data_IF_342798103222
#
_entry.id   IF_342798103222
#
_cell.length_a   1.000
_cell.length_b   1.000
_cell.length_c   1.000
_cell.angle_alpha   90.00
_cell.angle_beta   90.00
_cell.angle_gamma   90.00
#
_symmetry.space_group_name_H-M   'P 1'
#
loop_
_entity.id
_entity.type
_entity.pdbx_description
1 polymer ?
#
# COMPACT_ATOMS: atom_id res chain seq x y z
N UNK A 1 6.68 -16.30 5.41
CA UNK A 1 5.07 -16.00 4.30
C UNK A 1 5.44 -15.16 3.52
N UNK A 2 3.96 -14.80 2.92
CA UNK A 2 4.22 -14.16 1.98
C UNK A 2 3.92 -12.16 2.26
N UNK A 3 4.92 -11.53 1.77
CA UNK A 3 5.37 -10.18 2.48
C UNK A 3 3.64 -9.45 2.57
N UNK A 4 2.82 -9.52 1.44
CA UNK A 4 1.74 -9.27 2.26
C UNK A 4 1.03 -9.25 3.31
N UNK A 5 1.01 -11.27 3.70
CA UNK A 5 0.47 -11.50 4.77
C UNK A 5 1.29 -10.50 6.23
N UNK A 6 2.59 -10.63 6.19
CA UNK A 6 3.45 -9.83 6.81
C UNK A 6 2.95 -8.82 7.45
N UNK A 7 2.70 -7.91 6.46
CA UNK A 7 2.46 -6.24 6.99
C UNK A 7 1.49 -5.87 6.90
N UNK A 8 0.16 -7.15 6.41
CA UNK A 8 -1.11 -6.82 7.09
C UNK A 8 -1.27 -7.11 8.69
N UNK A 9 0.12 -8.02 9.11
CA UNK A 9 -0.34 -8.71 10.28
C UNK A 9 -0.46 -7.81 11.48
N UNK A 10 -1.33 -7.52 12.04
CA UNK A 10 -1.26 -6.54 13.08
C UNK A 10 -0.92 -6.83 14.09
N UNK A 11 -0.30 -8.30 14.57
CA UNK A 11 0.70 -7.96 15.50
C UNK A 11 1.71 -7.87 15.42
N UNK A 12 2.24 -7.50 14.18
CA UNK A 12 3.46 -7.06 13.34
C UNK A 12 3.74 -5.65 12.93
N UNK A 13 2.62 -5.00 12.39
CA UNK A 13 2.63 -3.70 11.96
C UNK A 13 1.11 -3.19 12.25
N UNK A 14 0.59 -2.68 12.87
CA UNK A 14 -0.72 -2.37 13.13
C UNK A 14 -1.42 -0.85 12.48
N UNK A 15 -2.29 -1.34 11.80
CA UNK A 15 -2.83 0.27 11.01
C UNK A 15 -2.81 -0.14 9.23
N UNK A 16 -1.69 -1.02 9.09
CA UNK A 16 -1.58 -1.66 7.19
C UNK A 16 -2.83 -2.76 7.13
N UNK A 17 -3.81 -2.06 6.81
CA UNK A 17 -4.57 -3.14 6.28
C UNK A 17 -4.87 -3.28 4.17
N UNK A 18 -5.69 -4.13 3.96
CA UNK A 18 -6.09 -4.15 2.62
C UNK A 18 -5.51 -3.74 1.72
N UNK A 19 -6.23 -2.09 1.52
CA UNK A 19 -5.58 -1.37 1.18
C UNK A 19 -4.66 -0.43 0.66
N UNK A 20 -3.72 -0.56 1.50
CA UNK A 20 -2.47 0.25 2.10
C UNK A 20 -1.25 -0.61 1.80
N UNK A 21 -1.74 -2.24 2.28
CA UNK A 21 -0.49 -2.99 1.65
C UNK A 21 -0.62 -2.99 -0.13
N UNK A 22 -2.02 -3.11 -0.61
CA UNK A 22 -1.64 -3.10 -2.07
C UNK A 22 -0.73 -1.84 -2.75
N UNK A 23 -0.89 -1.11 -1.93
CA UNK A 23 -0.87 0.25 -2.41
C UNK A 23 0.93 0.37 -2.04
N UNK A 24 1.28 0.22 -0.93
CA UNK A 24 3.21 0.29 -0.45
C UNK A 24 3.84 -0.77 -1.42
N UNK A 25 3.07 -1.96 -1.52
CA UNK A 25 3.48 -3.08 -2.18
C UNK A 25 3.50 -2.56 -3.78
N UNK A 26 2.57 -1.85 -4.34
CA UNK A 26 2.67 -1.06 -5.80
C UNK A 26 3.78 -0.37 -5.81
N UNK A 27 4.19 0.96 -4.35
CA UNK A 27 5.21 1.84 -4.66
C UNK A 27 6.50 1.37 -4.59
N UNK A 28 6.35 0.32 -3.69
CA UNK A 28 7.81 -0.81 -3.55
C UNK A 28 8.10 -1.43 -4.96
N UNK A 29 7.48 -1.62 -5.87
CA UNK A 29 7.56 -2.58 -6.87
C UNK A 29 7.61 -4.12 -6.18
N UNK A 30 6.66 -4.43 -5.36
CA UNK A 30 6.79 -5.87 -5.21
C UNK A 30 5.51 -6.53 -5.11
N UNK A 31 6.06 -7.41 -5.63
CA UNK A 31 4.92 -8.60 -5.65
C UNK A 31 4.01 -9.03 -4.32
N UNK A 32 2.87 -8.97 -4.15
CA UNK A 32 2.65 -9.11 -2.91
C UNK A 32 2.70 -10.67 -2.59
N UNK A 33 2.61 -11.35 -3.63
CA UNK A 33 3.46 -13.00 -3.21
C UNK A 33 4.68 -13.55 -3.25
N UNK A 34 5.75 -11.66 -2.73
CA UNK A 34 6.96 -12.66 -2.62
C UNK A 34 6.91 -12.86 -1.37
N UNK A 35 8.09 -14.23 -1.41
CA UNK A 35 8.56 -14.59 0.40
C UNK A 35 9.50 -13.99 0.82
N UNK A 36 8.25 -13.06 2.35
CA UNK A 36 9.72 -12.45 2.92
C UNK A 36 10.64 -12.45 3.39
N UNK A 37 11.20 -13.91 3.87
CA UNK A 37 12.52 -14.54 3.79
C UNK A 37 13.67 -14.59 2.63
N UNK A 38 13.13 -14.08 1.82
CA UNK A 38 13.93 -14.22 0.12
C UNK A 38 13.91 -12.36 -0.16
N UNK A 39 13.48 -11.37 0.36
CA UNK A 39 13.46 -9.86 -0.01
C UNK A 39 15.21 -9.69 0.38
N UNK A 40 15.67 -8.94 -0.73
CA UNK A 40 17.12 -8.27 -0.13
C UNK A 40 16.68 -6.97 0.59
N UNK A 41 18.31 -6.67 1.42
CA UNK A 41 17.95 -5.61 1.85
C UNK A 41 17.54 -4.40 1.17
N UNK A 42 18.01 -4.22 -0.01
CA UNK A 42 17.57 -3.03 -0.67
C UNK A 42 15.74 -3.05 -1.07
N UNK A 43 15.73 -4.29 -1.02
CA UNK A 43 14.19 -4.12 -1.57
C UNK A 43 13.23 -4.13 0.15
N UNK A 44 13.30 -3.98 1.11
CA UNK A 44 13.27 -3.96 2.26
C UNK A 44 13.53 -2.65 2.81
N UNK A 45 14.76 -1.93 2.15
CA UNK A 45 14.51 -0.46 2.48
C UNK A 45 13.69 -0.17 1.81
N UNK A 46 14.01 -0.31 0.28
CA UNK A 46 12.17 0.30 -0.52
C UNK A 46 10.82 -0.08 0.19
N UNK A 47 10.65 -1.63 0.52
CA UNK A 47 9.42 -1.42 1.64
C UNK A 47 9.13 0.01 2.55
N UNK A 48 10.36 -0.48 3.01
CA UNK A 48 10.11 0.81 4.44
C UNK A 48 10.05 2.05 3.88
N UNK A 49 10.71 2.47 2.77
CA UNK A 49 10.52 4.02 2.42
C UNK A 49 8.65 4.02 1.48
N UNK A 50 8.19 3.24 1.08
CA UNK A 50 7.14 3.09 0.33
C UNK A 50 6.33 2.99 1.32
N UNK A 51 6.45 2.30 2.47
CA UNK A 51 5.06 2.58 3.89
C UNK A 51 5.10 3.68 4.23
N UNK A 52 6.27 4.89 4.58
CA UNK A 52 6.45 5.57 5.24
C UNK A 52 5.62 6.67 4.10
N UNK A 53 5.93 6.87 3.29
CA UNK A 53 5.49 7.80 2.03
C UNK A 53 4.12 7.53 1.86
N UNK A 54 3.41 6.21 1.54
CA UNK A 54 1.96 6.06 1.07
C UNK A 54 1.34 6.57 2.11
N UNK A 55 1.60 6.18 3.50
CA UNK A 55 1.05 6.39 5.28
C UNK A 55 0.82 7.99 5.45
N UNK A 56 1.99 8.64 5.39
CA UNK A 56 2.35 10.20 5.50
C UNK A 56 1.88 10.86 5.17
N UNK A 57 1.27 10.56 3.35
CA UNK A 57 0.36 11.05 2.09
C UNK A 57 -1.05 10.50 2.72
N UNK A 58 -1.25 9.50 3.16
CA UNK A 58 -2.87 9.38 3.50
C UNK A 58 -3.15 10.02 4.54
N UNK A 59 -2.44 10.51 5.78
CA UNK A 59 -2.27 11.18 6.82
C UNK A 59 -2.72 12.70 6.57
N UNK A 60 -1.78 13.32 5.75
CA UNK A 60 -2.16 14.57 5.40
C UNK A 60 -3.19 14.60 5.04
N UNK A 61 -3.96 14.24 3.60
CA UNK A 61 -5.05 14.31 3.33
C UNK A 61 -6.13 14.27 4.10
N UNK A 62 -6.06 13.70 4.98
CA UNK A 62 -6.86 13.19 6.14
C UNK A 62 -7.61 14.67 7.08
N UNK A 63 -5.87 14.85 7.35
CA UNK A 63 -5.60 16.14 8.63
C UNK A 63 -7.09 17.34 8.28
N UNK A 64 -7.22 17.85 8.95
CA UNK A 64 -8.68 18.94 9.05
C UNK A 64 -10.11 18.25 8.38
N UNK A 65 -10.19 17.41 7.76
CA UNK A 65 -10.87 16.58 7.15
C UNK A 65 -12.37 16.05 8.29
N UNK A 66 -13.65 16.02 7.94
CA UNK A 66 -14.33 15.71 9.13
C UNK A 66 -14.89 14.07 8.67
N UNK A 67 -14.79 13.59 10.32
CA UNK A 67 -15.11 11.45 10.15
C UNK A 67 -16.01 11.54 8.76
N UNK A 68 -16.87 12.29 8.82
CA UNK A 68 -17.68 11.58 7.35
C UNK A 68 -17.26 11.67 6.11
N UNK A 69 -16.34 12.92 5.73
CA UNK A 69 -15.56 12.56 4.44
C UNK A 69 -14.29 11.72 4.42
N UNK A 70 -13.85 11.13 5.26
CA UNK A 70 -12.37 10.46 5.47
C UNK A 70 -12.42 9.03 4.75
N UNK A 71 -13.61 9.04 5.07
CA UNK A 71 -14.00 7.68 4.44
C UNK A 71 -13.81 7.66 2.47
N UNK A 72 -14.29 8.64 1.90
CA UNK A 72 -14.32 9.17 0.47
C UNK A 72 -13.14 9.31 0.18
N UNK A 73 -12.14 10.14 0.91
CA UNK A 73 -10.47 10.45 0.42
C UNK A 73 -9.72 9.08 0.54
N UNK A 74 -10.00 8.41 1.65
CA UNK A 74 -8.98 7.55 1.46
C UNK A 74 -9.23 6.49 0.27
N UNK A 75 -10.66 6.47 -0.29
CA UNK A 75 -11.03 5.41 -1.66
C UNK A 75 -9.94 6.50 -2.75
N UNK A 76 -10.31 7.98 -3.03
CA UNK A 76 -9.83 8.52 -3.79
C UNK A 76 -8.37 8.65 -3.86
N UNK A 77 -7.72 8.68 -2.87
CA UNK A 77 -6.25 8.29 -3.04
C UNK A 77 -5.47 7.26 -3.42
N UNK A 78 -6.02 6.26 -3.95
CA UNK A 78 -5.72 4.65 -4.00
C UNK A 78 -5.22 4.33 -5.34
N UNK A 79 -4.47 4.38 -6.04
CA UNK A 79 -3.71 3.87 -7.28
C UNK A 79 -4.08 2.75 -7.55
N UNK A 80 -4.29 1.45 -7.13
CA UNK A 80 -4.45 0.03 -7.40
C UNK A 80 -5.26 -0.76 -6.82
N UNK A 81 -5.37 -0.68 -5.14
CA UNK A 81 -6.44 -1.33 -4.81
C UNK A 81 -8.09 -0.75 -5.45
N UNK A 82 -8.76 -1.92 -5.11
CA UNK A 82 -10.29 -2.05 -5.97
C UNK A 82 -10.01 -1.61 -7.25
N UNK A 83 -8.77 -1.43 -8.14
CA UNK A 83 -8.80 -1.06 -9.46
C UNK A 83 -8.64 -2.49 -10.90
N UNK A 84 -8.63 -3.57 -10.12
CA UNK A 84 -8.20 -4.31 -10.90
C UNK A 84 -9.07 -4.40 -12.40
N UNK A 85 -8.82 -4.48 -13.64
CA UNK A 85 -8.82 -4.68 -14.70
C UNK A 85 -9.06 -2.90 -15.22
N UNK A 86 -8.39 -1.86 -14.37
CA UNK A 86 -8.26 -1.16 -15.14
C UNK A 86 -6.50 -0.53 -15.23
N UNK A 87 -6.16 0.35 -16.09
CA UNK A 87 -5.02 0.86 -16.52
C UNK A 87 -4.20 1.50 -15.16
N UNK A 88 -2.89 0.72 -14.75
CA UNK A 88 -1.98 1.13 -14.04
C UNK A 88 -1.60 2.75 -14.38
N UNK A 89 -1.73 3.55 -13.08
CA UNK A 89 -1.19 4.80 -13.31
C UNK A 89 0.31 5.00 -13.52
N UNK A 90 0.74 4.36 -13.55
CA UNK A 90 2.72 4.48 -13.22
C UNK A 90 2.91 3.76 -14.66
N UNK A 91 2.29 2.40 -15.41
CA UNK A 91 2.93 2.17 -16.44
C UNK A 91 2.10 1.83 -17.55
N UNK A 92 0.61 1.65 -17.27
CA UNK A 92 -0.43 1.72 -18.38
C UNK A 92 -0.83 0.36 -18.33
N UNK A 93 -0.20 -0.52 -17.68
CA UNK A 93 -0.69 -1.79 -17.68
C UNK A 93 -1.69 -2.25 -16.99
N UNK A 94 -2.67 -3.36 -16.86
CA UNK A 94 -3.53 -3.86 -16.55
C UNK A 94 -3.46 -4.28 -15.00
N UNK A 95 -3.96 -3.68 -13.92
CA UNK A 95 -3.93 -3.98 -12.54
C UNK A 95 -4.88 -5.33 -11.79
N UNK A 96 -3.94 -6.44 -11.46
CA UNK A 96 -4.29 -7.83 -10.98
C UNK A 96 -4.71 -7.80 -10.12
#
# INVERSE_FOLDING_TARGET
GRIKTVITDQKVIAGVGNAYSDEILHVAKLSPFATSNKLTDAQLAALHDAMISVLTDAVTRSVGQGAATLKGEKRSGLRVHARTGLPCPVCGDTVR
#
